data_IF_938256827472
#
_entry.id   IF_938256827472
#
_cell.length_a   1.000
_cell.length_b   1.000
_cell.length_c   1.000
_cell.angle_alpha   90.00
_cell.angle_beta   90.00
_cell.angle_gamma   90.00
#
_symmetry.space_group_name_H-M   'P 1'
#
loop_
_entity.id
_entity.type
_entity.pdbx_description
1 polymer ?
#
# COMPACT_ATOMS: atom_id res chain seq x y z
N UNK A 1 -31.02 21.06 -30.29
CA UNK A 1 -29.85 21.84 -29.83
C UNK A 1 -28.69 20.76 -29.17
N UNK A 2 -27.98 21.82 -29.33
CA UNK A 2 -26.46 20.97 -28.79
C UNK A 2 -26.13 21.44 -28.08
N UNK A 3 -26.40 20.42 -26.67
CA UNK A 3 -25.74 20.56 -25.34
C UNK A 3 -24.92 20.54 -25.20
N UNK A 4 -23.82 21.64 -25.49
CA UNK A 4 -22.10 21.29 -24.79
C UNK A 4 -22.01 21.49 -23.36
N UNK A 5 -21.00 20.77 -23.47
CA UNK A 5 -20.70 20.34 -21.98
C UNK A 5 -19.85 21.47 -20.85
N UNK A 6 -20.71 21.79 -20.08
CA UNK A 6 -20.56 23.28 -19.45
C UNK A 6 -19.31 23.17 -18.01
N UNK A 7 -18.15 24.08 -18.50
CA UNK A 7 -16.83 24.24 -18.01
C UNK A 7 -16.78 24.96 -16.61
N UNK A 8 -16.42 24.58 -15.69
CA UNK A 8 -15.51 23.40 -15.30
C UNK A 8 -16.02 22.18 -14.98
N UNK A 9 -15.77 20.95 -15.90
CA UNK A 9 -17.03 19.99 -15.53
C UNK A 9 -15.58 18.51 -14.99
N UNK A 10 -15.75 17.49 -14.20
CA UNK A 10 -15.00 16.88 -13.88
C UNK A 10 -15.59 15.49 -15.20
N UNK A 11 -14.31 15.24 -16.44
CA UNK A 11 -14.59 14.16 -17.39
C UNK A 11 -13.88 13.25 -16.58
N UNK A 12 -13.16 12.56 -15.83
CA UNK A 12 -12.90 11.66 -15.21
C UNK A 12 -12.42 11.70 -13.68
N UNK A 13 -12.96 10.70 -12.84
CA UNK A 13 -12.31 10.52 -11.49
C UNK A 13 -12.58 8.96 -11.34
N UNK A 14 -11.61 8.82 -10.33
CA UNK A 14 -11.47 7.27 -10.02
C UNK A 14 -12.42 6.74 -9.26
N UNK A 15 -12.64 5.39 -9.30
CA UNK A 15 -14.12 4.84 -8.73
C UNK A 15 -13.83 4.89 -7.04
N UNK A 16 -12.54 4.13 -6.95
CA UNK A 16 -11.96 3.99 -5.71
C UNK A 16 -11.26 4.82 -5.42
N UNK A 17 -11.65 6.00 -4.21
CA UNK A 17 -10.50 6.58 -4.11
C UNK A 17 -10.11 6.07 -2.90
N UNK A 18 -8.73 6.84 -2.67
CA UNK A 18 -7.93 5.92 -1.57
C UNK A 18 -8.21 6.84 -0.41
N UNK A 19 -9.26 7.51 -0.43
CA UNK A 19 -10.15 8.27 1.26
C UNK A 19 -11.31 7.75 1.22
N UNK A 20 -11.33 6.68 0.74
CA UNK A 20 -13.61 5.79 0.82
C UNK A 20 -13.11 4.90 2.08
N UNK A 21 -13.72 5.79 2.94
CA UNK A 21 -14.10 4.97 3.85
C UNK A 21 -14.86 3.60 3.66
N UNK A 22 -15.55 3.74 3.05
CA UNK A 22 -17.05 3.00 2.95
C UNK A 22 -16.56 1.58 1.99
N UNK A 23 -15.08 1.82 1.31
CA UNK A 23 -14.51 0.79 0.20
C UNK A 23 -14.45 -0.78 1.27
N UNK A 24 -14.83 -1.91 0.29
CA UNK A 24 -14.97 -3.02 1.48
C UNK A 24 -13.60 -3.32 2.07
N UNK A 25 -12.25 -3.27 1.99
CA UNK A 25 -10.98 -3.49 2.25
C UNK A 25 -11.19 -2.68 3.84
N UNK A 26 -11.81 -1.27 3.43
CA UNK A 26 -11.66 -0.55 4.87
C UNK A 26 -12.65 -1.15 6.15
N UNK A 27 -13.24 -2.27 5.46
CA UNK A 27 -14.36 -2.43 6.60
C UNK A 27 -13.66 -3.75 7.47
N UNK A 28 -12.85 -4.52 7.29
CA UNK A 28 -11.95 -5.54 7.55
C UNK A 28 -11.16 -5.22 8.72
N UNK A 29 -11.66 -4.55 9.82
CA UNK A 29 -10.71 -4.10 11.16
C UNK A 29 -10.79 -5.36 11.98
N UNK A 30 -11.26 -6.39 11.79
CA UNK A 30 -11.43 -7.39 13.14
C UNK A 30 -10.97 -8.24 12.98
N UNK A 31 -9.73 -8.56 13.03
CA UNK A 31 -9.38 -10.26 13.05
C UNK A 31 -8.88 -10.54 14.48
N UNK A 32 -9.15 -11.74 14.74
CA UNK A 32 -9.14 -12.32 15.87
C UNK A 32 -7.80 -12.59 16.18
N UNK A 33 -7.36 -12.57 17.26
CA UNK A 33 -5.79 -13.34 17.83
C UNK A 33 -5.57 -14.59 17.18
N UNK A 34 -6.50 -15.33 17.08
CA UNK A 34 -6.29 -16.60 16.74
C UNK A 34 -6.09 -16.72 15.16
N UNK A 35 -6.80 -15.79 14.24
CA UNK A 35 -6.96 -15.75 13.25
C UNK A 35 -5.33 -15.12 12.58
N UNK A 36 -4.88 -14.04 13.77
CA UNK A 36 -3.39 -13.70 13.35
C UNK A 36 -2.59 -14.54 13.19
N UNK A 37 -2.67 -15.22 14.54
CA UNK A 37 -1.73 -16.11 14.88
C UNK A 37 -1.45 -17.64 13.89
N UNK A 38 -2.64 -18.14 13.57
CA UNK A 38 -2.96 -19.26 12.61
C UNK A 38 -2.70 -19.24 11.09
N UNK A 39 -3.34 -18.19 10.41
CA UNK A 39 -3.72 -17.87 9.08
C UNK A 39 -2.62 -17.04 8.56
N UNK A 40 -2.24 -16.09 9.62
CA UNK A 40 -0.96 -15.50 9.32
C UNK A 40 0.20 -15.53 9.22
N UNK A 41 0.30 -16.58 10.52
CA UNK A 41 1.64 -16.38 10.93
C UNK A 41 1.83 -15.72 11.75
N UNK A 42 1.27 -14.74 12.43
CA UNK A 42 1.78 -13.56 13.31
C UNK A 42 2.19 -14.04 14.79
N UNK A 43 2.71 -14.77 14.95
CA UNK A 43 3.58 -15.71 16.42
C UNK A 43 4.50 -14.42 16.73
N UNK A 44 5.43 -14.21 15.62
CA UNK A 44 6.48 -13.67 16.28
C UNK A 44 6.58 -12.11 15.08
N UNK A 45 6.20 -11.38 15.72
CA UNK A 45 5.93 -10.19 15.22
C UNK A 45 7.30 -8.98 15.18
N UNK A 46 8.17 -8.88 16.49
CA UNK A 46 9.07 -8.10 16.34
C UNK A 46 10.24 -8.44 17.67
N UNK A 47 11.23 -7.73 17.54
CA UNK A 47 12.74 -7.89 18.16
C UNK A 47 12.98 -7.85 19.83
N UNK A 48 11.56 -6.69 19.60
CA UNK A 48 12.11 -5.82 20.92
C UNK A 48 10.78 -5.51 21.90
N UNK A 49 9.67 -6.40 21.47
CA UNK A 49 8.23 -6.49 21.86
C UNK A 49 7.54 -7.57 21.66
N UNK A 50 6.98 -8.54 22.69
CA UNK A 50 5.68 -9.40 22.42
C UNK A 50 4.66 -8.43 22.87
N UNK A 51 3.49 -8.12 21.65
CA UNK A 51 2.18 -8.15 21.48
C UNK A 51 1.59 -8.78 22.23
N UNK A 52 1.20 -9.62 22.14
CA UNK A 52 0.63 -11.13 22.87
C UNK A 52 0.77 -10.99 24.22
N UNK A 53 1.88 -10.56 24.70
CA UNK A 53 2.46 -10.61 26.44
C UNK A 53 2.60 -9.39 26.94
N UNK A 54 2.50 -8.16 26.25
CA UNK A 54 2.49 -7.17 26.53
C UNK A 54 4.18 -7.33 27.51
N UNK A 55 5.19 -7.68 27.13
CA UNK A 55 6.62 -7.76 27.77
C UNK A 55 7.65 -7.00 26.91
N UNK A 56 8.36 -6.19 27.19
CA UNK A 56 9.89 -5.84 26.37
C UNK A 56 10.62 -7.34 26.28
N UNK A 57 10.88 -7.81 25.26
CA UNK A 57 11.62 -8.85 24.75
C UNK A 57 13.36 -8.01 24.99
N UNK A 58 14.23 -9.20 25.20
CA UNK A 58 15.61 -8.84 25.11
C UNK A 58 15.91 -9.15 23.71
N UNK A 59 17.31 -8.37 23.69
CA UNK A 59 18.06 -8.63 22.41
C UNK A 59 18.55 -10.40 22.55
N UNK A 60 18.96 -10.55 23.34
CA UNK A 60 19.12 -11.98 23.26
C UNK A 60 18.15 -13.09 23.54
N UNK A 61 16.99 -12.69 23.43
CA UNK A 61 15.54 -13.58 23.37
C UNK A 61 14.93 -13.87 21.63
N UNK A 62 16.01 -13.57 20.76
CA UNK A 62 15.71 -13.53 19.41
C UNK A 62 15.87 -14.91 19.39
N UNK A 63 14.71 -15.60 18.33
CA UNK A 63 15.24 -16.91 17.91
C UNK A 63 16.40 -17.67 17.12
N UNK A 64 17.20 -16.39 16.54
CA UNK A 64 18.29 -16.69 16.14
C UNK A 64 19.67 -16.57 16.86
N UNK A 65 18.91 -16.19 18.10
CA UNK A 65 19.91 -16.15 18.98
C UNK A 65 20.70 -17.39 19.98
N UNK A 66 21.98 -17.77 19.56
CA UNK A 66 22.00 -19.19 20.52
C UNK A 66 22.13 -18.89 22.01
N UNK A 67 21.69 -17.98 22.69
CA UNK A 67 21.18 -17.90 23.99
C UNK A 67 19.49 -17.70 23.94
N UNK A 68 18.86 -18.23 22.88
CA UNK A 68 17.33 -17.95 23.07
C UNK A 68 16.47 -18.84 24.31
N UNK A 69 17.20 -19.95 24.80
CA UNK A 69 16.46 -20.69 25.71
C UNK A 69 17.62 -20.82 26.77
N UNK A 70 17.28 -20.15 27.92
CA UNK A 70 17.58 -20.65 29.56
C UNK A 70 17.04 -19.66 30.26
N UNK A 71 15.92 -20.03 30.84
CA UNK A 71 15.06 -19.06 32.32
C UNK A 71 15.45 -17.94 32.68
N UNK A 72 14.68 -16.87 31.88
CA UNK A 72 15.43 -15.79 32.35
C UNK A 72 13.85 -15.40 32.84
N UNK A 73 13.44 -14.19 33.89
CA UNK A 73 12.46 -13.13 34.14
C UNK A 73 11.75 -13.34 33.38
N UNK A 74 10.42 -13.27 33.32
CA UNK A 74 9.61 -12.36 32.12
C UNK A 74 9.73 -10.67 31.91
N UNK A 75 10.11 -10.86 30.23
CA UNK A 75 10.65 -9.38 30.21
C UNK A 75 9.69 -8.53 31.43
N UNK A 76 10.11 -7.77 30.90
CA UNK A 76 9.66 -6.40 31.85
C UNK A 76 8.04 -5.79 31.22
N UNK A 77 7.19 -6.06 32.01
CA UNK A 77 5.69 -5.81 30.82
C UNK A 77 5.68 -3.73 30.90
N UNK A 78 5.11 -4.03 29.87
CA UNK A 78 5.26 -2.82 29.02
C UNK A 78 3.81 -2.26 28.55
N UNK A 79 2.94 -1.04 28.69
CA UNK A 79 1.70 -0.78 28.32
C UNK A 79 1.41 -0.77 26.97
N UNK A 80 0.16 -1.04 26.37
CA UNK A 80 -0.20 -1.00 25.13
C UNK A 80 0.50 0.28 24.33
N UNK A 81 0.39 1.08 24.97
CA UNK A 81 1.12 2.07 23.82
C UNK A 81 2.92 1.97 23.86
N UNK A 82 2.95 1.70 24.65
CA UNK A 82 4.63 1.37 24.78
C UNK A 82 5.23 0.83 23.75
N UNK A 83 4.04 -0.18 24.00
CA UNK A 83 4.34 -1.58 22.59
C UNK A 83 3.91 -1.18 21.53
N UNK A 84 2.89 -0.67 21.19
CA UNK A 84 2.86 0.27 19.99
C UNK A 84 3.68 0.96 19.11
N UNK A 85 4.59 1.77 19.94
CA UNK A 85 5.25 2.92 20.01
C UNK A 85 6.75 1.80 19.54
N UNK A 86 6.97 1.23 20.03
CA UNK A 86 8.17 0.02 19.38
C UNK A 86 7.83 -0.39 18.08
N UNK A 87 6.67 -1.22 18.08
CA UNK A 87 6.31 -1.96 17.18
C UNK A 87 6.32 -0.59 15.89
N UNK A 88 6.04 0.32 15.72
CA UNK A 88 5.93 1.45 14.61
C UNK A 88 7.39 1.81 14.74
N UNK A 89 8.77 1.90 15.61
CA UNK A 89 10.01 2.54 15.43
C UNK A 89 10.59 1.47 14.82
N UNK A 90 10.78 0.11 15.18
CA UNK A 90 10.47 -1.67 14.14
C UNK A 90 10.44 -1.16 12.77
N UNK A 91 9.13 -0.91 12.62
CA UNK A 91 8.56 -0.47 11.08
C UNK A 91 8.84 0.01 10.39
N UNK A 92 9.04 1.28 10.99
CA UNK A 92 9.80 2.54 10.14
C UNK A 92 11.21 2.08 10.27
N UNK A 93 12.14 1.59 11.08
CA UNK A 93 13.63 1.26 10.48
C UNK A 93 13.74 0.59 9.44
N UNK A 94 12.46 -1.01 9.58
CA UNK A 94 12.53 -2.17 8.37
C UNK A 94 12.29 -1.82 7.07
N UNK A 95 11.27 -0.29 7.53
CA UNK A 95 10.99 0.38 5.62
C UNK A 95 11.95 0.81 5.16
N UNK A 96 12.70 1.78 5.77
CA UNK A 96 14.36 1.99 5.32
C UNK A 96 15.01 0.98 4.05
N UNK A 97 14.84 -0.23 4.47
CA UNK A 97 15.52 -0.78 3.31
C UNK A 97 14.52 -0.72 1.81
N UNK A 98 13.38 -0.17 1.96
CA UNK A 98 12.47 -0.23 0.76
C UNK A 98 12.55 0.94 0.23
N UNK A 99 13.23 1.51 0.67
CA UNK A 99 13.08 3.56 0.39
C UNK A 99 14.26 4.05 0.25
N UNK A 100 15.64 3.06 0.48
CA UNK A 100 17.01 3.27 0.41
C UNK A 100 17.36 4.59 -0.40
N UNK A 101 17.20 4.97 -1.49
CA UNK A 101 17.02 5.82 -2.81
C UNK A 101 16.35 6.52 -3.12
N UNK A 102 16.54 7.75 -3.54
CA UNK A 102 15.63 8.90 -4.27
C UNK A 102 15.06 9.59 -3.67
N UNK A 103 14.40 10.69 -4.74
CA UNK A 103 13.98 11.62 -3.96
C UNK A 103 12.60 11.62 -2.81
N UNK A 104 12.09 10.73 -3.26
CA UNK A 104 10.63 10.05 -2.42
C UNK A 104 11.46 9.26 -0.79
N UNK A 105 12.49 8.60 -1.25
CA UNK A 105 12.87 7.78 0.26
C UNK A 105 12.53 8.26 1.47
N UNK A 106 12.17 9.61 2.19
CA UNK A 106 11.67 9.55 3.16
C UNK A 106 9.73 9.16 3.18
N UNK A 107 8.64 9.33 2.37
CA UNK A 107 7.57 9.10 1.99
C UNK A 107 7.32 8.27 3.10
N UNK A 108 8.11 6.96 2.69
CA UNK A 108 7.40 5.59 3.96
C UNK A 108 7.34 6.17 4.99
N UNK A 109 8.70 6.23 5.71
CA UNK A 109 8.76 6.83 6.89
C UNK A 109 7.77 7.64 7.57
N UNK A 110 7.16 9.06 6.65
CA UNK A 110 6.42 10.06 7.07
C UNK A 110 4.63 9.24 6.95
N UNK A 111 4.58 8.32 5.88
CA UNK A 111 3.15 7.05 5.80
C UNK A 111 3.26 6.45 6.84
N UNK A 112 4.46 6.02 7.54
CA UNK A 112 3.98 5.01 8.64
C UNK A 112 4.00 5.90 10.10
N UNK A 113 4.65 7.47 9.88
CA UNK A 113 4.64 7.88 11.28
C UNK A 113 2.94 8.53 11.35
N UNK A 114 2.27 8.78 10.01
CA UNK A 114 0.65 9.41 9.84
C UNK A 114 -0.23 8.30 10.27
N UNK A 115 -0.02 7.02 10.22
CA UNK A 115 -0.38 5.82 10.41
C UNK A 115 -0.07 5.89 12.10
N UNK A 116 0.81 6.17 12.74
CA UNK A 116 0.59 6.24 14.45
C UNK A 116 -0.26 7.12 14.86
N UNK A 117 -0.10 8.69 14.17
CA UNK A 117 -0.25 9.44 15.33
C UNK A 117 -1.51 10.47 14.51
N UNK A 118 -1.88 9.46 13.42
CA UNK A 118 -2.99 10.44 12.41
C UNK A 118 -4.25 10.24 12.82
N UNK A 119 -4.51 9.57 13.74
CA UNK A 119 -6.06 8.91 14.11
C UNK A 119 -7.16 8.83 13.11
N UNK A 120 -7.08 7.99 11.88
CA UNK A 120 -7.57 7.47 10.84
C UNK A 120 -7.94 8.74 9.72
N UNK A 121 -7.37 9.98 9.66
CA UNK A 121 -7.48 10.88 9.25
C UNK A 121 -6.58 10.79 7.53
N UNK A 122 -6.92 10.96 6.63
CA UNK A 122 -6.60 10.95 5.12
C UNK A 122 -4.75 10.99 5.29
N UNK A 123 -3.82 10.36 4.61
CA UNK A 123 -2.48 11.03 4.69
C UNK A 123 -2.29 12.47 3.42
N UNK A 124 -1.62 12.90 3.62
CA UNK A 124 -1.40 14.10 2.54
C UNK A 124 -0.08 14.78 2.27
N UNK A 125 0.71 14.62 1.28
CA UNK A 125 1.69 15.12 0.92
C UNK A 125 2.18 15.01 -0.05
N UNK A 126 2.89 16.15 -0.45
CA UNK A 126 2.97 16.84 -1.91
C UNK A 126 4.14 16.27 -2.46
N UNK A 127 5.14 15.50 -1.96
CA UNK A 127 5.87 14.32 -2.48
C UNK A 127 5.42 13.40 -2.90
N UNK A 128 4.16 12.64 -2.37
CA UNK A 128 3.40 11.62 -2.46
C UNK A 128 2.25 11.62 -3.94
N UNK A 129 1.97 13.05 -4.06
CA UNK A 129 1.36 12.96 -4.77
C UNK A 129 1.90 13.48 -6.30
N UNK A 130 3.40 14.10 -6.30
CA UNK A 130 4.31 14.13 -7.28
C UNK A 130 4.86 12.79 -7.25
N UNK A 131 5.00 11.79 -6.55
CA UNK A 131 5.45 10.87 -7.14
C UNK A 131 4.36 9.91 -8.14
N UNK A 132 3.33 10.06 -7.70
CA UNK A 132 2.14 9.04 -8.23
C UNK A 132 2.28 10.30 -9.84
N UNK A 133 1.81 11.28 -9.62
CA UNK A 133 2.03 12.20 -11.34
C UNK A 133 3.22 11.69 -12.03
N UNK A 134 4.58 11.56 -11.38
CA UNK A 134 5.92 10.75 -11.93
C UNK A 134 4.93 9.32 -13.06
N UNK A 135 4.49 8.47 -11.51
CA UNK A 135 4.10 7.62 -12.16
C UNK A 135 3.09 7.09 -13.36
N UNK A 136 2.15 8.07 -13.14
CA UNK A 136 0.75 8.27 -14.19
C UNK A 136 2.15 8.89 -15.49
N UNK A 137 3.14 9.70 -15.50
CA UNK A 137 3.44 10.22 -16.39
C UNK A 137 4.11 9.46 -17.74
N UNK A 138 5.13 8.31 -16.79
CA UNK A 138 5.66 7.80 -16.98
C UNK A 138 6.17 6.71 -17.44
N UNK A 139 4.30 6.21 -17.16
CA UNK A 139 4.18 4.51 -17.34
C UNK A 139 3.77 4.52 -19.04
N UNK A 140 4.78 3.97 -19.71
CA UNK A 140 4.50 3.98 -21.39
C UNK A 140 4.43 2.53 -22.19
N UNK A 141 3.54 1.44 -20.23
CA UNK A 141 3.26 0.46 -20.89
C UNK A 141 1.57 0.74 -22.17
N UNK A 142 1.41 0.09 -22.84
CA UNK A 142 0.12 -0.20 -23.62
C UNK A 142 -1.53 -0.68 -22.71
N UNK A 143 -1.16 -0.53 -21.68
CA UNK A 143 -2.12 -0.63 -20.51
C UNK A 143 -2.29 1.05 -19.65
N UNK A 144 -1.13 1.34 -20.12
CA UNK A 144 -1.33 2.91 -19.15
C UNK A 144 -2.35 3.71 -19.35
N UNK A 145 -2.59 4.21 -18.26
CA UNK A 145 -4.24 4.84 -17.71
C UNK A 145 -3.88 6.20 -18.75
N UNK A 146 -2.69 6.63 -18.63
CA UNK A 146 -2.49 8.07 -19.16
C UNK A 146 -2.81 8.17 -20.75
N UNK A 147 -2.14 7.16 -21.58
CA UNK A 147 -2.07 6.69 -23.12
C UNK A 147 -3.47 6.15 -23.08
N UNK A 148 -4.05 5.75 -22.73
CA UNK A 148 -5.62 5.40 -23.21
C UNK A 148 -6.91 6.82 -23.16
N UNK A 149 -6.36 7.17 -22.00
CA UNK A 149 -7.09 8.84 -21.94
C UNK A 149 -7.04 9.55 -23.05
N UNK A 150 -5.44 9.49 -23.49
CA UNK A 150 -4.85 10.30 -24.40
C UNK A 150 -5.68 9.90 -25.74
N UNK A 151 -5.77 8.40 -25.59
CA UNK A 151 -6.55 8.17 -27.19
C UNK A 151 -7.48 8.12 -27.04
N UNK A 152 -8.68 8.18 -26.13
CA UNK A 152 -9.66 8.30 -26.05
C UNK A 152 -9.99 9.84 -26.25
N UNK A 153 -9.60 10.41 -25.68
CA UNK A 153 -9.69 11.82 -26.39
C UNK A 153 -9.33 12.10 -27.53
N UNK A 154 -8.30 11.66 -28.47
CA UNK A 154 -8.12 11.75 -29.94
C UNK A 154 -9.16 11.16 -30.39
N UNK A 155 -9.83 10.15 -30.32
CA UNK A 155 -10.73 9.33 -31.16
C UNK A 155 -12.35 10.19 -31.09
N UNK A 156 -12.61 10.57 -29.55
CA UNK A 156 -14.06 10.81 -29.65
C UNK A 156 -14.48 12.30 -29.59
N UNK A 157 -13.14 12.87 -29.86
CA UNK A 157 -13.82 14.60 -29.54
C UNK A 157 -13.57 14.71 -31.16
N UNK A 158 -14.88 15.20 -31.58
CA UNK A 158 -15.08 16.01 -32.94
C UNK A 158 -14.37 17.18 -32.80
N UNK A 159 -12.78 17.03 -33.28
CA UNK A 159 -12.09 18.54 -33.46
C UNK A 159 -12.55 19.60 -34.45
N UNK A 160 -13.09 19.32 -35.41
CA UNK A 160 -14.03 20.21 -36.79
C UNK A 160 -14.86 20.83 -35.74
N UNK A 161 -15.45 20.21 -35.05
CA UNK A 161 -17.05 20.88 -34.48
C UNK A 161 -16.60 21.52 -32.86
N UNK A 162 -15.05 20.81 -32.26
CA UNK A 162 -15.09 21.45 -30.91
C UNK A 162 -15.87 21.05 -30.29
N UNK A 163 -16.61 19.50 -30.61
CA UNK A 163 -17.68 19.37 -29.62
C UNK A 163 -17.40 17.16 -29.21
N UNK A 164 -17.90 16.89 -28.27
CA UNK A 164 -17.98 15.47 -28.06
C UNK A 164 -19.25 15.08 -28.42
N UNK A 165 -19.29 13.93 -29.46
CA UNK A 165 -20.84 13.37 -29.50
C UNK A 165 -21.36 12.79 -28.45
N UNK A 166 -22.96 12.99 -28.22
CA UNK A 166 -23.75 11.71 -27.13
C UNK A 166 -23.47 10.78 -27.37
N UNK A 167 -23.51 10.23 -28.61
CA UNK A 167 -23.69 9.13 -28.62
C UNK A 167 -22.42 8.18 -28.60
N UNK A 168 -21.18 9.05 -28.56
CA UNK A 168 -20.19 7.97 -28.08
C UNK A 168 -19.87 7.71 -26.48
N UNK A 169 -20.91 8.43 -25.70
CA UNK A 169 -20.78 8.86 -24.15
C UNK A 169 -20.92 7.14 -23.53
N UNK A 170 -21.51 6.34 -23.81
CA UNK A 170 -22.02 5.04 -23.73
C UNK A 170 -20.88 4.23 -24.14
N UNK A 171 -20.12 3.65 -25.03
CA UNK A 171 -18.94 3.72 -25.89
C UNK A 171 -17.62 3.39 -24.68
N UNK A 172 -17.85 5.30 -24.43
CA UNK A 172 -16.28 5.49 -23.42
C UNK A 172 -16.66 5.25 -22.16
N UNK A 173 -17.69 5.14 -21.58
CA UNK A 173 -17.91 4.89 -20.27
C UNK A 173 -17.51 2.67 -20.28
N UNK A 174 -17.72 2.24 -20.90
CA UNK A 174 -17.04 0.57 -21.22
C UNK A 174 -16.39 0.42 -21.19
N UNK A 175 -14.88 1.29 -22.09
CA UNK A 175 -13.99 1.16 -22.31
C UNK A 175 -13.14 1.16 -21.05
N UNK A 176 -13.18 2.15 -20.17
CA UNK A 176 -12.55 2.16 -18.68
C UNK A 176 -13.19 1.35 -17.80
N UNK A 177 -14.67 0.82 -17.53
CA UNK A 177 -14.56 -0.53 -16.93
C UNK A 177 -13.80 -1.88 -16.60
N UNK A 178 -13.11 -1.87 -17.78
CA UNK A 178 -12.29 -3.34 -18.15
C UNK A 178 -11.34 -2.81 -17.42
N UNK A 179 -10.48 -1.48 -16.83
CA UNK A 179 -9.46 -1.19 -16.21
C UNK A 179 -9.68 -1.60 -14.36
N UNK A 180 -10.62 -1.92 -14.05
CA UNK A 180 -10.72 -2.02 -12.82
C UNK A 180 -10.62 -3.11 -11.93
N UNK A 181 -10.03 -4.43 -13.22
CA UNK A 181 -9.66 -5.96 -13.14
C UNK A 181 -8.64 -5.89 -12.70
N UNK A 182 -7.94 -5.09 -13.02
CA UNK A 182 -6.13 -5.61 -13.26
C UNK A 182 -5.10 -4.82 -11.86
N UNK A 183 -5.76 -4.01 -11.49
CA UNK A 183 -4.68 -3.28 -9.98
C UNK A 183 -4.70 -4.27 -8.71
N UNK A 184 -5.81 -4.94 -8.76
CA UNK A 184 -5.53 -6.38 -7.81
C UNK A 184 -4.90 -7.57 -7.53
N UNK A 185 -3.99 -7.65 -8.76
CA UNK A 185 -3.35 -8.58 -8.99
C UNK A 185 -1.99 -8.40 -8.68
N UNK A 186 -1.29 -7.05 -8.59
CA UNK A 186 0.09 -6.65 -8.34
C UNK A 186 0.43 -6.48 -7.30
N UNK A 187 -0.48 -6.60 -6.37
CA UNK A 187 -0.36 -6.60 -4.55
C UNK A 187 -0.02 -8.14 -4.65
N UNK A 188 -0.58 -9.05 -4.81
CA UNK A 188 -0.49 -10.55 -4.82
C UNK A 188 0.95 -10.64 -5.29
N UNK A 189 1.35 -9.89 -6.67
CA UNK A 189 2.70 -10.54 -7.34
C UNK A 189 3.69 -10.12 -6.43
N UNK A 190 3.66 -8.57 -6.21
CA UNK A 190 4.76 -8.19 -5.02
C UNK A 190 4.99 -9.04 -3.57
N UNK A 191 3.84 -9.48 -2.99
CA UNK A 191 3.78 -10.25 -1.72
C UNK A 191 4.25 -12.28 -2.02
N UNK A 192 3.68 -12.35 -3.33
CA UNK A 192 4.26 -13.58 -3.94
C UNK A 192 5.71 -13.39 -4.19
N UNK A 193 6.43 -12.23 -5.02
CA UNK A 193 7.64 -12.08 -4.71
C UNK A 193 8.61 -12.19 -3.65
N UNK A 194 7.77 -11.57 -2.39
CA UNK A 194 8.23 -11.53 -1.07
C UNK A 194 7.96 -12.64 -0.79
N UNK A 195 7.08 -14.05 -0.28
CA UNK A 195 7.23 -14.99 0.10
C UNK A 195 8.14 -15.72 -0.85
N UNK A 196 8.48 -16.42 -1.73
CA UNK A 196 9.13 -16.96 -3.05
C UNK A 196 10.78 -16.29 -2.70
N UNK A 197 11.31 -15.50 -1.94
CA UNK A 197 12.41 -14.44 -2.17
C UNK A 197 13.11 -15.29 -0.25
N UNK A 198 11.77 -15.04 0.38
CA UNK A 198 12.33 -15.05 1.85
C UNK A 198 11.86 -16.50 2.22
N UNK A 199 11.06 -17.29 1.91
CA UNK A 199 10.79 -18.80 2.19
C UNK A 199 11.22 -20.18 1.42
N UNK A 200 12.56 -19.88 0.86
CA UNK A 200 13.94 -20.56 0.64
C UNK A 200 14.51 -20.61 1.21
N UNK A 201 14.85 -21.88 2.57
CA UNK A 201 15.82 -22.00 3.23
C UNK A 201 17.01 -22.25 2.66
N UNK A 202 18.10 -21.18 2.86
CA UNK A 202 19.31 -21.53 2.09
C UNK A 202 19.79 -22.76 2.04
N UNK A 203 19.80 -23.19 0.22
CA UNK A 203 21.10 -23.93 0.49
C UNK A 203 22.72 -23.34 0.19
N UNK A 204 22.99 -24.05 1.45
CA UNK A 204 24.41 -23.98 1.72
C UNK A 204 24.67 -24.06 0.72
N UNK A 205 25.56 -23.19 -0.47
CA UNK A 205 27.19 -23.56 -1.16
C UNK A 205 28.05 -22.96 -0.18
N UNK A 206 28.87 -23.72 0.62
CA UNK A 206 30.37 -24.05 0.90
C UNK A 206 31.18 -24.03 -0.64
N UNK A 207 32.14 -23.35 -0.71
CA UNK A 207 32.58 -23.18 -2.15
C UNK A 207 33.25 -24.53 -2.75
#
# INVERSE_FOLDING_TARGET
MINALQLPCTLFRTQKRIDDYSAGDMRCGELTETQLRTYYGLEYISDQADPWTLTRRSSMDRPQSMFCCNLRDPGKKITRQQCAAILFDEFRFLSRQFSFCGPYRHLIEKMITHMQTGNGTPFRDVLLDRALKEQILNDITDKSTFFRIKEVIKNYINWEKNTFPIEKKTNFVKQYLVVNYLNLTDFRIILMAWVLRFMTPGQQTSP
#
